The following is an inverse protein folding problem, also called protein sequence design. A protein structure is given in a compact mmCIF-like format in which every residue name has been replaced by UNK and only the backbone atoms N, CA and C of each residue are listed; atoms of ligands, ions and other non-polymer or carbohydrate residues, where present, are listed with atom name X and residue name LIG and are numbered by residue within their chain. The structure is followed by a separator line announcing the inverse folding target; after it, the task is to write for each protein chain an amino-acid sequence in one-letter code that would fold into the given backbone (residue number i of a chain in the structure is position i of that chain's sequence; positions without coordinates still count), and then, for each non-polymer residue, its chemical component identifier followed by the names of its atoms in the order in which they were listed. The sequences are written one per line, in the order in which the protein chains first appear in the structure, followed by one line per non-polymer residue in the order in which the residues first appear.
data_IF_580116868204
#
_entry.id   IF_580116868204
#
_cell.length_a   1.000
_cell.length_b   1.000
_cell.length_c   1.000
_cell.angle_alpha   90.00
_cell.angle_beta   90.00
_cell.angle_gamma   90.00
#
_symmetry.space_group_name_H-M   'P 1'
#
loop_
_entity.id
_entity.type
_entity.pdbx_description
1 polymer ?
#
# COMPACT_ATOMS: atom_id res chain seq x y z
N UNK A 1 14.84 -7.60 7.03
CA UNK A 1 13.57 -6.35 7.23
C UNK A 1 14.32 -5.35 5.44
N UNK A 2 15.11 -5.40 5.27
CA UNK A 2 15.52 -4.35 4.04
C UNK A 2 15.23 -5.09 2.86
N UNK A 3 14.86 -6.48 2.57
CA UNK A 3 14.54 -7.06 1.65
C UNK A 3 13.01 -6.25 0.89
N UNK A 4 11.83 -6.22 2.00
CA UNK A 4 11.07 -5.70 1.87
C UNK A 4 10.99 -4.63 1.06
N UNK A 5 11.21 -3.40 1.55
CA UNK A 5 11.60 -1.93 1.19
C UNK A 5 12.21 -2.05 -0.41
N UNK A 6 13.07 -2.86 -0.64
CA UNK A 6 13.72 -2.73 -1.94
C UNK A 6 12.80 -3.24 -2.73
N UNK A 7 12.07 -4.32 -2.22
CA UNK A 7 10.99 -4.86 -3.15
C UNK A 7 9.97 -4.02 -3.65
N UNK A 8 9.16 -3.25 -2.70
CA UNK A 8 8.27 -2.30 -2.99
C UNK A 8 9.03 -1.41 -3.75
N UNK A 9 9.79 -0.52 -3.46
CA UNK A 9 10.65 0.54 -4.39
C UNK A 9 10.48 0.05 -5.70
N UNK A 10 11.03 -1.12 -5.91
CA UNK A 10 11.53 -1.69 -7.78
C UNK A 10 10.16 -1.45 -7.75
N UNK A 11 9.05 -2.03 -7.12
CA UNK A 11 7.20 -2.21 -8.03
C UNK A 11 6.90 -1.19 -8.01
N UNK A 12 7.29 0.29 -7.20
CA UNK A 12 6.64 1.20 -7.27
C UNK A 12 7.54 2.30 -8.63
N UNK A 13 8.22 2.04 -8.76
CA UNK A 13 9.78 2.72 -9.67
C UNK A 13 9.50 2.23 -11.08
N UNK A 14 9.01 0.96 -11.21
CA UNK A 14 8.25 0.04 -12.80
C UNK A 14 7.05 0.16 -13.26
N UNK A 15 6.20 0.67 -11.83
CA UNK A 15 4.67 1.00 -12.62
C UNK A 15 4.21 2.67 -12.48
N UNK A 16 4.77 3.07 -11.72
CA UNK A 16 4.73 4.52 -11.89
C UNK A 16 5.91 5.55 -12.40
N UNK A 17 6.86 4.75 -13.34
CA UNK A 17 7.87 5.50 -13.94
C UNK A 17 8.47 6.70 -13.42
N UNK A 18 8.35 6.59 -11.87
CA UNK A 18 9.14 7.68 -10.98
C UNK A 18 10.39 6.70 -10.02
N UNK A 19 10.76 7.95 -9.25
CA UNK A 19 11.80 7.44 -8.37
C UNK A 19 10.52 7.46 -7.11
N UNK A 20 11.20 6.55 -6.17
CA UNK A 20 10.83 6.17 -5.00
C UNK A 20 11.53 6.37 -3.80
N UNK A 21 12.00 7.31 -2.48
CA UNK A 21 12.11 7.33 -2.10
C UNK A 21 11.93 6.88 -0.59
N UNK A 22 12.25 5.87 0.29
CA UNK A 22 11.90 5.09 1.46
C UNK A 22 11.60 6.32 2.47
N UNK A 23 10.86 6.61 3.18
CA UNK A 23 10.48 7.77 4.33
C UNK A 23 10.22 6.96 5.47
N UNK A 24 9.63 5.68 5.65
CA UNK A 24 9.42 5.17 7.18
C UNK A 24 8.15 4.20 7.31
N UNK A 25 7.95 3.27 7.81
CA UNK A 25 7.23 2.44 8.09
C UNK A 25 6.35 2.86 9.13
N UNK A 26 4.82 2.36 9.10
CA UNK A 26 3.83 2.46 9.96
C UNK A 26 3.17 0.91 9.84
N UNK A 27 2.93 1.15 10.97
CA UNK A 27 2.54 -0.36 11.98
C UNK A 27 0.73 0.14 11.59
N UNK A 28 -0.34 -0.30 10.62
CA UNK A 28 -1.62 0.09 11.06
C UNK A 28 -2.70 -0.90 11.05
N UNK A 29 -3.16 -0.34 12.39
CA UNK A 29 -4.59 -1.95 13.31
C UNK A 29 -5.97 -1.17 12.41
N UNK A 30 -6.71 -1.66 11.81
CA UNK A 30 -7.82 -1.19 10.77
C UNK A 30 -8.94 -2.39 11.24
N UNK A 31 -9.68 -1.62 11.94
CA UNK A 31 -11.08 -2.67 12.30
C UNK A 31 -11.91 -2.30 11.13
N UNK A 32 -12.21 -3.52 10.51
CA UNK A 32 -13.16 -3.98 9.91
C UNK A 32 -14.21 -3.80 9.87
N UNK A 33 -15.46 -3.64 8.69
CA UNK A 33 -17.08 -3.58 9.45
C UNK A 33 -17.83 -4.83 9.66
N UNK A 34 -16.97 -5.78 9.14
CA UNK A 34 -17.54 -7.26 9.50
C UNK A 34 -16.66 -8.08 10.70
N UNK A 35 -16.47 -6.87 11.94
CA UNK A 35 -15.93 -7.41 13.12
C UNK A 35 -14.50 -8.35 12.63
N UNK A 36 -13.42 -8.22 11.79
CA UNK A 36 -12.23 -8.21 11.93
C UNK A 36 -11.12 -7.22 11.73
N UNK A 37 -9.46 -7.13 12.24
CA UNK A 37 -8.96 -6.89 12.70
C UNK A 37 -7.91 -7.03 11.25
N UNK A 38 -7.59 -6.02 10.16
CA UNK A 38 -6.29 -5.77 9.37
C UNK A 38 -5.29 -5.22 10.76
N UNK A 39 -4.21 -6.04 10.39
CA UNK A 39 -2.77 -5.99 10.49
C UNK A 39 -1.51 -6.15 9.92
N UNK A 40 -1.17 -4.62 9.48
CA UNK A 40 0.04 -4.41 8.76
C UNK A 40 1.01 -3.57 8.71
N UNK A 41 2.32 -3.38 8.09
CA UNK A 41 3.29 -2.92 8.08
C UNK A 41 3.14 -2.13 6.85
N UNK A 42 3.07 -1.07 6.69
CA UNK A 42 2.89 -0.25 5.62
C UNK A 42 4.13 0.64 5.38
N UNK A 43 4.58 0.47 4.38
CA UNK A 43 6.03 1.77 3.77
C UNK A 43 5.52 2.66 3.51
N UNK A 44 6.34 3.77 3.51
CA UNK A 44 5.30 5.53 3.20
C UNK A 44 6.91 5.72 2.28
N UNK A 45 6.36 6.38 0.95
CA UNK A 45 7.48 6.51 0.15
C UNK A 45 7.61 7.52 -0.80
N UNK A 46 8.23 8.57 -0.44
CA UNK A 46 8.26 9.66 -1.37
C UNK A 46 8.75 10.06 -2.65
N UNK A 47 7.43 10.03 -3.53
CA UNK A 47 7.76 10.33 -5.20
C UNK A 47 8.25 11.08 -5.81
N UNK A 48 9.60 11.24 -6.62
CA UNK A 48 10.09 12.46 -7.27
C UNK A 48 9.72 11.83 -9.20
N UNK A 49 9.02 12.96 -9.61
CA UNK A 49 8.87 12.83 -11.21
C UNK A 49 7.71 12.02 -11.37
N UNK A 50 6.84 11.91 -10.33
CA UNK A 50 5.15 11.40 -10.45
C UNK A 50 4.31 12.05 -10.97
N UNK A 51 3.61 12.52 -11.72
CA UNK A 51 3.02 13.82 -12.81
C UNK A 51 1.57 13.90 -10.99
N UNK A 52 0.97 13.05 -10.92
CA UNK A 52 -0.26 13.36 -9.82
C UNK A 52 0.02 13.19 -8.39
N UNK A 53 1.48 13.01 -7.78
CA UNK A 53 1.75 12.33 -6.10
C UNK A 53 3.17 12.52 -5.96
N UNK A 54 3.34 13.13 -4.88
CA UNK A 54 4.20 13.15 -4.28
C UNK A 54 4.64 12.31 -3.23
N UNK A 55 3.97 11.60 -2.97
CA UNK A 55 3.94 10.47 -2.25
C UNK A 55 2.93 9.33 -2.32
N UNK A 56 3.70 7.91 -1.65
CA UNK A 56 2.94 6.63 -1.63
C UNK A 56 3.07 5.87 -0.60
N UNK A 57 1.83 4.91 -0.28
CA UNK A 57 1.52 3.91 0.90
C UNK A 57 1.56 2.79 -0.08
N UNK A 58 2.56 1.80 0.17
CA UNK A 58 2.86 0.41 0.11
C UNK A 58 3.24 -0.81 0.84
N UNK A 59 2.77 -1.56 1.20
CA UNK A 59 2.57 -2.95 1.59
C UNK A 59 2.97 -4.07 0.81
N UNK A 60 3.46 -5.73 1.32
CA UNK A 60 3.16 -6.47 1.42
C UNK A 60 1.76 -7.37 1.41
N UNK A 61 1.14 -7.77 0.44
CA UNK A 61 -0.35 -8.55 0.41
C UNK A 61 -0.22 -9.82 0.63
N UNK A 62 0.17 -10.33 1.16
CA UNK A 62 0.60 -12.26 1.53
C UNK A 62 -1.28 -12.63 1.15
N UNK A 63 -1.57 -12.88 0.21
CA UNK A 63 -2.68 -13.68 -0.64
C UNK A 63 -2.60 -15.06 -0.47
N UNK A 64 -3.52 -15.88 -0.86
CA UNK A 64 -3.17 -17.51 -0.89
C UNK A 64 -2.69 -17.83 -2.10
N UNK A 65 -1.22 -18.17 -1.74
CA UNK A 65 -0.76 -18.63 -3.48
C UNK A 65 0.68 -17.82 -3.73
N UNK A 66 0.86 -16.25 -3.17
CA UNK A 66 1.40 -14.95 -4.04
C UNK A 66 1.40 -14.32 -3.45
N UNK A 67 2.66 -13.58 -3.03
CA UNK A 67 2.65 -12.39 -2.18
C UNK A 67 2.83 -10.98 -3.41
N UNK A 68 1.96 -10.55 -3.24
CA UNK A 68 1.93 -8.53 -4.27
C UNK A 68 1.66 -7.73 -3.29
N UNK A 69 2.70 -6.72 -3.99
CA UNK A 69 2.36 -5.63 -3.47
C UNK A 69 1.74 -5.04 -3.73
N UNK A 70 0.89 -4.32 -2.78
CA UNK A 70 0.26 -2.95 -3.05
C UNK A 70 0.34 -1.77 -3.06
N UNK A 71 0.03 -0.82 -4.06
CA UNK A 71 0.80 0.48 -4.25
C UNK A 71 -0.58 1.50 -3.83
N UNK A 72 -0.50 2.28 -3.17
CA UNK A 72 -1.74 3.68 -3.56
C UNK A 72 -0.81 5.04 -3.14
N UNK A 73 -1.31 5.67 -4.32
CA UNK A 73 -0.85 7.08 -4.37
C UNK A 73 -1.70 8.35 -3.45
N UNK A 74 -0.37 8.76 -2.79
CA UNK A 74 -1.16 9.45 -1.92
C UNK A 74 -2.00 10.98 -2.94
N UNK A 75 -3.11 10.49 -3.59
CA UNK A 75 -4.26 11.20 -4.16
C UNK A 75 -5.94 11.09 -3.64
N UNK A 76 -6.96 12.34 -3.49
CA UNK A 76 -7.59 12.09 -3.16
C UNK A 76 -8.84 10.84 -3.49
N UNK A 77 -9.23 10.05 -2.52
CA UNK A 77 -9.09 10.11 -1.29
C UNK A 77 -8.14 9.57 -0.52
N UNK A 78 -7.38 9.04 -0.89
CA UNK A 78 -5.92 8.46 -0.16
C UNK A 78 -5.22 9.57 0.50
N UNK A 79 -5.65 9.74 1.47
CA UNK A 79 -4.81 11.49 2.61
C UNK A 79 -3.71 10.36 3.94
N UNK A 80 -3.88 9.60 3.70
CA UNK A 80 -2.93 8.59 4.89
C UNK A 80 -2.91 7.16 4.24
N UNK A 81 -1.69 6.55 5.23
CA UNK A 81 -1.37 5.21 5.33
C UNK A 81 -3.03 4.24 5.32
N UNK A 82 -3.28 4.56 6.70
CA UNK A 82 -4.59 4.29 7.04
C UNK A 82 -5.89 4.61 6.04
N UNK A 83 -6.20 5.30 5.38
CA UNK A 83 -6.71 5.67 5.02
C UNK A 83 -6.75 4.58 3.18
N UNK A 84 -5.35 4.64 3.16
CA UNK A 84 -4.54 3.95 1.76
C UNK A 84 -4.88 2.17 2.10
N UNK A 85 -5.11 1.49 2.77
CA UNK A 85 -5.39 0.30 3.67
C UNK A 85 -7.04 0.22 3.24
N UNK A 86 -7.50 1.21 4.33
CA UNK A 86 -9.31 1.43 4.39
C UNK A 86 -9.63 0.92 2.49
N UNK A 87 -8.97 1.85 1.71
CA UNK A 87 -9.48 1.76 0.18
C UNK A 87 -8.85 0.81 -0.31
N UNK A 88 -8.12 0.04 0.23
CA UNK A 88 -8.05 -1.25 -0.36
C UNK A 88 -8.37 -2.35 -0.11
N UNK A 89 -8.99 -2.63 1.41
CA UNK A 89 -10.34 -3.82 1.91
C UNK A 89 -11.86 -3.41 1.44
N UNK A 90 -12.25 -1.97 1.13
CA UNK A 90 -13.21 -2.10 0.39
C UNK A 90 -13.10 -2.89 -0.57
N UNK A 91 -12.38 -3.07 -1.08
CA UNK A 91 -12.15 -3.75 -2.76
C UNK A 91 -11.93 -5.52 -2.57
N UNK A 92 -11.61 -6.03 -1.43
CA UNK A 92 -11.25 -7.20 -1.35
C UNK A 92 -12.65 -8.02 -0.67
N UNK A 93 -13.42 -7.12 -0.36
CA UNK A 93 -15.08 -7.57 -0.47
C UNK A 93 -15.94 -7.85 -1.41
N UNK A 94 -15.45 -7.83 -2.92
CA UNK A 94 -16.06 -7.92 -4.11
C UNK A 94 -15.89 -9.03 -4.49
N UNK A 95 -14.86 -9.68 -4.17
CA UNK A 95 -14.03 -11.56 -5.10
C UNK A 95 -14.55 -12.26 -3.64
N UNK A 96 -15.36 -12.49 -2.87
CA UNK A 96 -15.97 -13.69 -2.31
C UNK A 96 -17.63 -14.22 -2.67
N UNK A 97 -17.88 -14.18 -3.77
CA UNK A 97 -18.93 -14.59 -3.98
C UNK A 97 -18.46 -15.91 -5.15
N UNK A 98 -18.23 -17.28 -3.84
CA UNK A 98 -18.94 -18.43 -4.41
C UNK A 98 -19.82 -18.85 -4.06
#
# INVERSE_FOLDING_TARGET
MIFRIARLRRAIERRHHCNARHVGSRIIVEQLPQGGVWRGQVDVFDLTGHPQAERCYAWLDEGPGRTTCKIRLKVPPVRSAQTAVRASLTRRTKNRAV
#
